data_IF_208810588885
#
_entry.id   IF_208810588885
#
_cell.length_a   1.000
_cell.length_b   1.000
_cell.length_c   1.000
_cell.angle_alpha   90.00
_cell.angle_beta   90.00
_cell.angle_gamma   90.00
#
_symmetry.space_group_name_H-M   'P 1'
#
loop_
_entity.id
_entity.type
_entity.pdbx_description
1 polymer ?
#
# COMPACT_ATOMS: atom_id res chain seq x y z
N UNK A 1 22.12 -21.75 18.55
CA UNK A 1 20.92 -21.97 19.48
C UNK A 1 20.95 -22.90 20.60
N UNK A 2 20.85 -24.15 19.57
CA UNK A 2 20.49 -25.56 20.09
C UNK A 2 21.46 -25.88 20.62
N UNK A 3 22.64 -26.08 20.12
CA UNK A 3 24.38 -25.84 20.51
C UNK A 3 24.82 -25.48 21.69
N UNK A 4 24.48 -23.69 21.90
CA UNK A 4 25.08 -23.33 22.41
C UNK A 4 23.83 -23.87 24.02
N UNK A 5 22.89 -24.33 23.92
CA UNK A 5 22.51 -24.71 25.47
C UNK A 5 22.89 -26.13 25.50
N UNK A 6 23.34 -27.06 24.83
CA UNK A 6 23.73 -28.14 24.88
C UNK A 6 25.59 -28.10 25.79
N UNK A 7 26.37 -26.79 25.18
CA UNK A 7 27.64 -26.48 25.61
C UNK A 7 27.27 -25.81 27.05
N UNK A 8 26.64 -25.39 27.21
CA UNK A 8 26.37 -24.53 28.59
C UNK A 8 26.09 -25.82 29.65
N UNK A 9 25.08 -26.64 28.95
CA UNK A 9 25.23 -28.31 30.18
C UNK A 9 26.67 -28.69 30.21
N UNK A 10 27.32 -29.10 28.92
CA UNK A 10 28.75 -29.52 29.17
C UNK A 10 29.28 -29.22 29.82
N UNK A 11 29.81 -27.61 30.06
CA UNK A 11 30.41 -26.93 31.06
C UNK A 11 29.65 -26.24 32.54
N UNK A 12 28.68 -27.36 32.64
CA UNK A 12 28.31 -27.25 34.32
C UNK A 12 27.58 -26.61 34.31
N UNK A 13 26.46 -26.18 33.57
CA UNK A 13 25.12 -25.32 33.94
C UNK A 13 24.28 -26.08 35.14
N UNK A 14 23.86 -25.37 36.27
CA UNK A 14 22.89 -26.49 36.85
C UNK A 14 21.79 -25.79 36.99
N UNK A 15 21.83 -24.91 36.29
CA UNK A 15 20.23 -23.97 36.19
C UNK A 15 19.47 -23.88 34.79
N UNK A 16 18.59 -23.80 35.06
CA UNK A 16 17.48 -23.74 33.26
C UNK A 16 17.38 -22.57 32.78
N UNK A 17 17.51 -21.76 33.75
CA UNK A 17 18.25 -20.30 33.62
C UNK A 17 19.54 -20.10 32.90
N UNK A 18 20.66 -20.55 33.80
CA UNK A 18 21.77 -20.35 32.84
C UNK A 18 22.00 -21.17 31.52
N UNK A 19 21.49 -21.83 30.97
CA UNK A 19 20.87 -22.89 29.26
C UNK A 19 20.18 -21.90 28.84
N UNK A 20 19.30 -21.20 29.75
CA UNK A 20 18.52 -20.40 28.23
C UNK A 20 18.40 -19.34 28.17
N UNK A 21 20.00 -18.36 29.14
CA UNK A 21 20.63 -17.46 28.55
C UNK A 21 21.72 -17.63 28.19
N UNK A 22 22.55 -18.60 27.84
CA UNK A 22 23.13 -19.18 26.49
C UNK A 22 22.42 -19.41 25.60
N UNK A 23 21.34 -19.68 25.43
CA UNK A 23 20.39 -19.72 24.11
C UNK A 23 20.30 -18.51 23.29
N UNK A 24 19.88 -17.51 24.23
CA UNK A 24 19.62 -16.13 24.13
C UNK A 24 20.61 -15.49 23.45
N UNK A 25 21.75 -15.64 23.99
CA UNK A 25 23.27 -15.15 23.61
C UNK A 25 23.61 -15.18 22.44
N UNK A 26 23.31 -16.56 22.49
CA UNK A 26 23.68 -17.56 20.96
C UNK A 26 22.89 -17.03 19.76
N UNK A 27 21.23 -16.71 20.35
CA UNK A 27 20.23 -16.72 19.36
C UNK A 27 20.59 -14.90 18.56
N UNK A 28 20.90 -14.00 19.57
CA UNK A 28 21.71 -12.82 19.61
C UNK A 28 22.56 -12.35 17.87
N UNK A 29 23.86 -13.44 18.50
CA UNK A 29 24.86 -13.44 17.56
C UNK A 29 24.65 -14.05 16.36
N UNK A 30 23.64 -14.88 16.14
CA UNK A 30 23.25 -15.48 14.89
C UNK A 30 22.84 -14.68 14.04
N UNK A 31 21.35 -13.70 15.20
CA UNK A 31 20.80 -13.00 14.31
C UNK A 31 21.89 -12.01 13.60
N UNK A 32 22.54 -10.97 14.47
CA UNK A 32 23.38 -10.11 14.16
C UNK A 32 24.55 -10.77 12.81
N UNK A 33 24.77 -12.11 12.48
CA UNK A 33 25.67 -12.85 11.47
C UNK A 33 25.01 -13.21 10.11
N UNK A 34 23.59 -13.12 10.24
CA UNK A 34 22.48 -13.51 8.84
C UNK A 34 23.05 -12.79 7.86
N UNK A 35 23.24 -11.11 7.97
CA UNK A 35 23.99 -10.63 6.65
C UNK A 35 25.05 -11.48 6.02
N UNK A 36 25.91 -12.25 6.75
CA UNK A 36 26.99 -12.75 6.43
C UNK A 36 26.82 -13.92 5.75
N UNK A 37 25.81 -14.39 6.26
CA UNK A 37 24.60 -15.81 5.29
C UNK A 37 24.18 -15.89 4.10
N UNK A 38 23.66 -14.45 4.06
CA UNK A 38 22.16 -14.45 3.00
C UNK A 38 23.16 -12.96 2.25
N UNK A 39 23.57 -13.36 1.49
CA UNK A 39 24.01 -11.80 0.05
C UNK A 39 23.22 -11.12 0.01
N UNK A 40 21.72 -11.16 0.18
CA UNK A 40 20.87 -10.09 -0.17
C UNK A 40 20.16 -9.26 1.01
N UNK A 41 21.01 -10.02 2.50
CA UNK A 41 20.70 -9.14 3.50
C UNK A 41 21.74 -8.31 4.15
N UNK A 42 22.51 -8.70 3.52
CA UNK A 42 23.76 -7.38 3.49
C UNK A 42 23.60 -6.73 2.57
N UNK A 43 23.38 -6.48 1.45
CA UNK A 43 23.13 -6.14 0.31
C UNK A 43 22.02 -4.73 1.03
N UNK A 44 21.03 -5.82 1.53
CA UNK A 44 19.94 -4.52 2.35
C UNK A 44 20.30 -4.00 3.37
N UNK A 45 21.49 -4.33 4.03
CA UNK A 45 22.29 -3.63 5.35
C UNK A 45 21.24 -4.07 6.72
N UNK A 46 20.30 -5.36 6.50
CA UNK A 46 19.23 -5.64 7.28
C UNK A 46 19.55 -7.17 7.56
N UNK A 47 19.12 -7.85 9.46
CA UNK A 47 18.94 -9.03 9.93
C UNK A 47 17.70 -9.69 9.37
N UNK A 48 18.10 -10.87 9.35
CA UNK A 48 16.69 -12.18 9.13
C UNK A 48 15.89 -11.70 10.47
N UNK A 49 14.36 -11.35 9.49
CA UNK A 49 13.09 -10.79 10.37
C UNK A 49 12.54 -12.37 11.21
N UNK A 50 12.72 -12.76 10.76
CA UNK A 50 12.44 -14.57 11.37
C UNK A 50 13.56 -14.85 12.30
N UNK A 51 14.30 -15.03 12.36
CA UNK A 51 15.86 -14.43 13.29
C UNK A 51 15.32 -14.25 14.20
N UNK A 52 15.09 -13.17 14.02
CA UNK A 52 14.93 -11.35 15.48
C UNK A 52 13.79 -11.88 16.24
N UNK A 53 12.87 -12.52 15.18
CA UNK A 53 11.72 -12.67 16.03
C UNK A 53 11.66 -13.60 16.95
N UNK A 54 12.50 -15.06 16.75
CA UNK A 54 12.83 -16.18 17.32
C UNK A 54 13.83 -15.47 18.62
N UNK A 55 14.75 -14.47 18.66
CA UNK A 55 15.74 -14.33 19.07
C UNK A 55 14.68 -13.02 20.70
N UNK A 56 13.57 -12.47 19.94
CA UNK A 56 12.59 -11.60 20.68
C UNK A 56 11.99 -12.21 22.04
N UNK A 57 11.02 -13.60 21.25
CA UNK A 57 10.83 -14.75 21.83
C UNK A 57 11.20 -15.10 23.05
N UNK A 58 12.50 -15.76 22.72
CA UNK A 58 13.58 -16.19 23.76
C UNK A 58 13.88 -15.47 25.20
N UNK A 59 14.08 -14.14 24.65
CA UNK A 59 14.25 -12.87 25.24
C UNK A 59 13.27 -12.77 26.34
N UNK A 60 12.13 -12.69 26.02
CA UNK A 60 11.30 -12.28 26.62
C UNK A 60 10.70 -13.31 27.72
N UNK A 61 11.26 -14.98 27.49
CA UNK A 61 11.05 -16.12 28.31
C UNK A 61 12.14 -16.13 29.80
N UNK A 62 13.27 -15.10 28.92
CA UNK A 62 14.71 -15.13 30.20
C UNK A 62 14.29 -14.26 31.08
N UNK A 63 13.80 -12.91 30.32
CA UNK A 63 13.12 -11.63 30.97
C UNK A 63 11.77 -12.30 32.18
N UNK A 64 10.82 -13.28 31.47
CA UNK A 64 9.97 -13.66 33.07
C UNK A 64 10.88 -14.90 33.65
N UNK A 65 12.08 -15.60 33.21
CA UNK A 65 12.34 -16.63 34.31
C UNK A 65 12.93 -15.98 35.55
N UNK A 66 13.75 -14.59 35.18
CA UNK A 66 14.32 -14.09 36.30
C UNK A 66 13.18 -12.95 37.27
N UNK A 67 12.43 -12.92 36.44
CA UNK A 67 10.97 -11.98 37.32
C UNK A 67 11.00 -10.89 36.98
N UNK A 68 10.87 -10.51 35.76
CA UNK A 68 11.31 -9.12 35.34
C UNK A 68 10.11 -8.44 34.63
N UNK A 69 9.69 -7.61 34.68
CA UNK A 69 8.59 -6.91 33.92
C UNK A 69 8.46 -7.15 32.91
N UNK A 70 7.55 -7.58 31.86
CA UNK A 70 7.23 -7.90 30.62
C UNK A 70 6.93 -6.31 29.85
N UNK A 71 6.44 -5.26 30.10
CA UNK A 71 5.81 -4.23 30.01
C UNK A 71 6.60 -3.04 29.95
N UNK A 72 7.85 -3.42 30.40
CA UNK A 72 8.75 -2.43 29.95
C UNK A 72 9.02 -2.59 28.32
N UNK A 73 8.59 -1.02 27.78
CA UNK A 73 8.96 -1.17 26.55
C UNK A 73 10.84 -1.71 26.28
N UNK A 74 10.43 -3.02 25.52
CA UNK A 74 11.73 -3.55 24.98
C UNK A 74 12.77 -2.24 24.73
N UNK A 75 13.44 -2.69 25.64
CA UNK A 75 14.70 -1.36 25.53
C UNK A 75 15.25 -1.62 23.59
N UNK A 76 14.83 0.11 23.57
CA UNK A 76 15.11 0.16 22.27
C UNK A 76 16.36 -0.29 21.75
N UNK A 77 16.08 -1.55 21.12
CA UNK A 77 17.07 -2.33 20.08
C UNK A 77 16.98 -1.28 18.73
N UNK A 78 18.36 -0.58 19.05
CA UNK A 78 18.56 0.61 18.30
C UNK A 78 17.61 0.86 17.13
N UNK A 79 16.89 2.19 16.69
CA UNK A 79 15.72 2.04 16.26
C UNK A 79 15.75 1.15 14.90
N UNK A 80 14.99 0.22 15.12
CA UNK A 80 14.58 -1.00 14.01
C UNK A 80 14.06 0.36 13.16
N UNK A 81 14.38 0.89 12.45
CA UNK A 81 14.13 1.79 11.19
C UNK A 81 13.20 0.90 10.41
N UNK A 82 11.84 0.50 10.36
CA UNK A 82 10.62 -0.17 9.61
C UNK A 82 10.82 0.59 8.52
N UNK A 83 11.27 1.81 8.15
CA UNK A 83 11.53 2.49 7.02
C UNK A 83 12.86 1.82 6.23
N UNK A 84 13.93 0.79 7.04
CA UNK A 84 14.52 -0.09 6.14
C UNK A 84 14.60 -1.81 6.39
N UNK A 85 13.27 -2.24 6.86
CA UNK A 85 13.05 -3.31 6.34
C UNK A 85 12.13 -3.55 4.92
N UNK A 86 11.82 -2.57 4.57
CA UNK A 86 11.08 -2.07 3.24
C UNK A 86 11.78 -2.42 2.38
N UNK A 87 13.12 -2.81 2.16
CA UNK A 87 13.88 -3.50 1.13
C UNK A 87 14.51 -4.63 0.91
N UNK A 88 14.01 -5.57 1.28
CA UNK A 88 13.40 -6.85 0.75
C UNK A 88 12.63 -7.04 -0.54
N UNK A 89 12.82 -6.69 -1.20
CA UNK A 89 11.63 -7.03 -2.61
C UNK A 89 12.24 -8.13 -2.63
N UNK A 90 11.94 -9.56 -2.33
CA UNK A 90 11.49 -10.44 -3.09
C UNK A 90 11.37 -10.05 -4.62
N UNK A 91 11.87 -10.42 -5.71
CA UNK A 91 11.99 -9.94 -6.67
C UNK A 91 10.89 -11.26 -7.71
N UNK A 92 9.84 -10.45 -7.35
CA UNK A 92 8.41 -10.83 -7.36
C UNK A 92 8.74 -11.12 -8.92
N UNK A 93 8.90 -11.88 -9.45
CA UNK A 93 8.95 -12.08 -11.25
C UNK A 93 7.54 -11.27 -12.22
N UNK A 94 7.86 -10.29 -12.58
CA UNK A 94 6.52 -10.05 -13.12
C UNK A 94 5.36 -10.34 -13.98
N UNK A 95 4.60 -10.31 -13.30
CA UNK A 95 2.85 -10.93 -13.32
C UNK A 95 2.59 -12.44 -12.17
N UNK A 96 3.52 -12.45 -11.47
CA UNK A 96 3.34 -13.15 -9.93
C UNK A 96 2.87 -12.39 -9.18
N UNK A 97 1.71 -11.64 -9.02
CA UNK A 97 1.04 -10.64 -8.07
C UNK A 97 0.34 -11.46 -6.77
N UNK A 98 0.15 -12.66 -6.70
CA UNK A 98 -0.44 -13.13 -5.73
C UNK A 98 0.28 -14.26 -5.02
N UNK A 99 -0.04 -14.29 -3.58
CA UNK A 99 0.64 -15.27 -2.66
C UNK A 99 -0.62 -15.69 -2.67
N UNK A 100 -0.59 -17.39 -2.18
CA UNK A 100 -1.27 -18.35 -2.48
C UNK A 100 -1.01 -19.49 -1.24
N UNK A 101 -1.93 -19.29 0.42
CA UNK A 101 -1.21 -20.20 1.31
C UNK A 101 -2.09 -21.24 1.38
N UNK A 102 -2.09 -22.12 1.27
CA UNK A 102 -3.08 -23.66 1.45
C UNK A 102 -2.58 -24.85 2.86
N UNK A 103 -3.05 -24.74 4.01
CA UNK A 103 -2.86 -25.58 4.80
C UNK A 103 -3.95 -27.23 4.36
N UNK A 104 -3.12 -28.12 4.33
CA UNK A 104 -4.25 -29.35 3.46
C UNK A 104 -3.53 -30.57 4.26
N UNK A 105 -4.48 -31.83 4.42
CA UNK A 105 -4.29 -32.64 5.08
C UNK A 105 -4.22 -33.75 3.94
N UNK A 106 -2.97 -34.50 3.59
CA UNK A 106 -2.78 -35.52 2.54
C UNK A 106 -4.22 -36.77 2.43
N UNK A 107 -4.32 -36.80 1.62
CA UNK A 107 -5.18 -37.93 1.55
C UNK A 107 -4.28 -39.64 2.28
N UNK A 108 -2.90 -39.81 2.07
CA UNK A 108 -2.18 -40.28 2.62
C UNK A 108 -0.55 -40.28 2.05
N UNK A 109 0.13 -40.76 1.99
CA UNK A 109 1.89 -40.30 2.03
C UNK A 109 2.01 -39.59 1.07
N UNK A 110 1.99 -38.41 0.82
CA UNK A 110 2.22 -37.34 -0.03
C UNK A 110 4.08 -36.88 -0.30
N UNK A 111 4.89 -37.36 -0.93
CA UNK A 111 6.11 -36.83 -1.14
C UNK A 111 6.47 -35.31 -1.66
N UNK A 112 6.43 -34.99 -0.74
CA UNK A 112 6.47 -33.17 -0.63
C UNK A 112 7.58 -32.95 -1.55
N UNK A 113 8.74 -33.67 -2.41
CA UNK A 113 9.85 -33.23 -3.12
C UNK A 113 8.92 -33.26 -4.95
N UNK A 114 8.44 -34.15 -4.94
CA UNK A 114 7.38 -34.35 -6.15
C UNK A 114 6.48 -33.85 -6.59
N UNK A 115 6.15 -33.17 -5.01
CA UNK A 115 4.55 -32.52 -4.84
C UNK A 115 5.17 -30.64 -5.35
N UNK A 116 6.53 -30.77 -4.79
CA UNK A 116 7.01 -29.04 -5.05
C UNK A 116 7.60 -28.74 -7.06
N UNK A 117 7.89 -30.56 -7.36
CA UNK A 117 8.18 -30.37 -8.77
C UNK A 117 6.56 -29.98 -9.66
N UNK A 118 6.09 -30.36 -9.18
CA UNK A 118 3.99 -30.33 -9.70
C UNK A 118 3.88 -29.03 -9.45
N UNK A 119 4.41 -28.29 -8.43
CA UNK A 119 3.90 -26.98 -8.12
C UNK A 119 4.59 -25.58 -9.10
N UNK A 120 5.70 -26.10 -9.44
CA UNK A 120 6.37 -25.32 -10.72
C UNK A 120 5.94 -24.74 -11.56
N UNK A 121 4.84 -25.96 -11.66
CA UNK A 121 4.13 -25.54 -13.41
C UNK A 121 2.88 -24.62 -13.24
N UNK A 122 2.79 -24.55 -11.67
CA UNK A 122 1.49 -23.36 -11.14
C UNK A 122 2.12 -22.05 -10.76
N UNK A 123 3.58 -21.78 -10.42
CA UNK A 123 3.79 -20.34 -10.17
C UNK A 123 5.22 -20.60 -9.49
N UNK A 124 5.39 -19.60 -8.36
CA UNK A 124 6.86 -19.40 -8.26
C UNK A 124 7.28 -19.62 -6.40
N UNK A 125 8.22 -18.89 -5.98
CA UNK A 125 8.78 -18.92 -4.49
C UNK A 125 7.37 -19.87 -3.98
N UNK A 126 7.56 -21.14 -4.30
CA UNK A 126 7.42 -22.45 -3.68
C UNK A 126 8.06 -23.23 -2.36
N UNK A 127 7.35 -22.65 -1.21
CA UNK A 127 7.27 -23.43 0.18
C UNK A 127 6.96 -24.13 0.83
N UNK A 128 7.39 -25.34 1.41
CA UNK A 128 6.45 -26.32 1.59
C UNK A 128 7.53 -26.25 2.97
N UNK A 129 6.08 -26.55 4.46
CA UNK A 129 6.05 -26.97 5.14
C UNK A 129 5.08 -28.37 5.56
N UNK A 130 5.60 -29.43 6.84
CA UNK A 130 4.76 -30.59 6.89
C UNK A 130 5.05 -30.27 8.79
N UNK A 131 3.86 -30.61 9.18
CA UNK A 131 3.48 -30.77 10.70
C UNK A 131 2.04 -31.18 11.44
N UNK A 132 1.97 -31.80 12.22
CA UNK A 132 0.35 -32.61 12.67
C UNK A 132 -0.18 -33.18 11.79
N UNK A 133 0.61 -33.73 10.25
CA UNK A 133 0.30 -34.31 9.70
C UNK A 133 -1.36 -33.49 8.87
N UNK A 134 -0.63 -31.98 8.65
CA UNK A 134 -0.81 -30.80 7.77
C UNK A 134 0.08 -30.80 7.06
N UNK A 135 0.08 -30.37 5.89
CA UNK A 135 1.02 -29.70 4.55
C UNK A 135 0.65 -28.33 4.33
N UNK A 136 1.35 -27.52 4.46
CA UNK A 136 1.44 -25.75 4.52
C UNK A 136 1.92 -26.02 3.42
N UNK A 137 1.58 -25.19 2.27
CA UNK A 137 1.89 -24.78 0.77
C UNK A 137 1.73 -23.01 0.90
N UNK A 138 2.64 -22.84 0.62
CA UNK A 138 3.07 -21.51 -0.42
C UNK A 138 3.45 -21.29 -1.82
N UNK A 139 2.84 -20.38 -2.73
CA UNK A 139 3.19 -19.95 -3.70
C UNK A 139 3.01 -18.76 -4.24
N UNK A 140 3.43 -18.26 -5.03
CA UNK A 140 3.43 -16.84 -5.91
C UNK A 140 2.83 -17.31 -7.30
N UNK A 141 1.70 -16.60 -7.89
CA UNK A 141 0.90 -17.32 -9.01
C UNK A 141 0.89 -15.99 -10.10
N UNK A 142 0.62 -16.10 -11.06
CA UNK A 142 -0.26 -15.41 -11.94
C UNK A 142 -1.30 -14.44 -11.94
N UNK A 143 -2.16 -13.36 -11.99
CA UNK A 143 -3.62 -12.72 -11.43
C UNK A 143 -3.94 -13.80 -13.06
N UNK A 144 -5.19 -14.05 -11.53
CA UNK A 144 -6.48 -14.88 -12.78
C UNK A 144 -6.08 -16.34 -12.39
N UNK A 145 -5.32 -16.79 -11.93
CA UNK A 145 -4.28 -17.75 -11.26
C UNK A 145 -4.56 -18.74 -10.04
N UNK A 146 -4.87 -17.76 -9.10
CA UNK A 146 -5.04 -17.82 -7.16
C UNK A 146 -5.58 -19.06 -7.41
N UNK A 147 -6.86 -19.02 -8.30
CA UNK A 147 -7.42 -20.39 -7.30
C UNK A 147 -6.64 -21.93 -7.98
N UNK A 148 -5.61 -21.50 -8.58
CA UNK A 148 -5.39 -23.23 -9.53
C UNK A 148 -5.16 -23.95 -8.12
N UNK A 149 -3.90 -23.27 -7.48
CA UNK A 149 -2.99 -24.37 -6.70
C UNK A 149 -3.74 -24.38 -5.08
N UNK A 150 -4.79 -23.85 -4.76
CA UNK A 150 -6.55 -24.18 -4.01
C UNK A 150 -6.88 -25.66 -4.29
N UNK A 151 -7.27 -25.96 -6.46
CA UNK A 151 -7.33 -27.07 -6.89
C UNK A 151 -6.79 -28.06 -6.71
N UNK A 152 -5.79 -27.93 -7.27
CA UNK A 152 -4.07 -28.72 -7.37
C UNK A 152 -4.41 -29.69 -5.46
N UNK A 153 -4.18 -28.70 -4.55
CA UNK A 153 -3.92 -29.41 -3.28
C UNK A 153 -5.42 -30.10 -2.62
N UNK A 154 -6.46 -29.51 -3.49
CA UNK A 154 -7.89 -30.44 -3.07
C UNK A 154 -7.74 -31.82 -3.60
N UNK A 155 -6.83 -32.09 -5.15
CA UNK A 155 -6.76 -33.13 -5.80
C UNK A 155 -6.21 -34.44 -5.00
N UNK A 156 -4.75 -33.95 -3.81
CA UNK A 156 -3.93 -34.24 -3.08
C UNK A 156 -4.40 -34.45 -1.74
N UNK A 157 -5.40 -34.16 -1.53
CA UNK A 157 -5.99 -34.18 0.21
C UNK A 157 -7.38 -32.95 0.28
N UNK A 158 -7.64 -33.21 1.64
CA UNK A 158 -8.64 -32.44 2.30
C UNK A 158 -7.79 -31.00 2.49
N UNK A 159 -8.78 -29.76 2.09
CA UNK A 159 -7.99 -28.48 2.50
C UNK A 159 -8.10 -28.01 3.90
N UNK A 160 -8.01 -27.35 4.71
CA UNK A 160 -8.06 -26.97 6.25
C UNK A 160 -8.45 -25.22 6.29
N UNK A 161 -7.29 -24.63 5.39
CA UNK A 161 -7.13 -23.42 5.36
C UNK A 161 -6.60 -22.81 4.32
N UNK A 162 -7.33 -21.56 3.56
CA UNK A 162 -6.71 -21.10 2.59
C UNK A 162 -6.25 -19.50 2.91
N UNK A 163 -5.23 -18.35 2.64
CA UNK A 163 -5.12 -17.62 2.71
C UNK A 163 -4.89 -17.00 1.43
N UNK A 164 -5.38 -16.20 0.55
CA UNK A 164 -4.89 -15.71 -0.33
C UNK A 164 -4.62 -14.25 -0.39
N UNK A 165 -3.56 -13.44 -0.56
CA UNK A 165 -2.88 -12.10 -0.64
C UNK A 165 -2.45 -11.79 -1.86
N UNK A 166 -3.21 -10.18 -2.33
CA UNK A 166 -2.21 -9.54 -3.19
C UNK A 166 -0.84 -8.91 -2.67
N UNK A 167 0.13 -9.40 -3.19
CA UNK A 167 1.84 -9.14 -3.05
C UNK A 167 1.66 -7.45 -3.24
N UNK A 168 1.41 -7.00 -4.40
CA UNK A 168 1.37 -5.89 -4.84
C UNK A 168 0.07 -4.58 -3.67
N UNK A 169 -0.58 -5.25 -3.23
CA UNK A 169 -1.05 -4.79 -1.89
C UNK A 169 -0.37 -4.71 -0.71
N UNK A 170 0.28 -6.16 -0.41
CA UNK A 170 1.39 -6.00 0.18
C UNK A 170 2.77 -4.74 0.29
N UNK A 171 3.21 -4.67 -0.90
CA UNK A 171 4.09 -3.50 -1.51
C UNK A 171 3.51 -2.39 -1.23
N UNK A 172 2.33 -2.27 -0.48
CA UNK A 172 1.36 -1.03 -0.85
C UNK A 172 1.49 -0.64 0.68
N UNK A 173 1.59 -1.62 1.71
CA UNK A 173 1.60 -1.35 2.95
C UNK A 173 2.83 -0.72 3.43
N UNK A 174 4.32 -0.56 2.90
CA UNK A 174 5.13 0.29 3.39
C UNK A 174 5.12 1.74 2.78
N UNK A 175 4.00 2.36 3.02
CA UNK A 175 3.89 4.07 3.09
C UNK A 175 5.37 4.72 3.20
N UNK A 176 5.96 4.90 2.06
CA UNK A 176 7.10 5.83 3.11
C UNK A 176 6.62 7.32 2.76
N UNK A 177 6.27 7.61 3.89
CA UNK A 177 5.89 9.15 4.29
C UNK A 177 7.39 9.50 4.81
N UNK A 178 7.33 10.89 3.88
CA UNK A 178 8.64 11.75 4.20
C UNK A 178 8.55 12.58 5.75
N UNK A 179 9.96 12.26 6.19
CA UNK A 179 9.69 12.61 7.66
C UNK A 179 10.19 13.94 7.37
N UNK A 180 9.30 14.62 8.35
CA UNK A 180 8.99 16.10 8.88
C UNK A 180 10.11 16.54 9.86
N UNK A 181 11.10 17.50 9.61
CA UNK A 181 12.03 18.18 10.76
C UNK A 181 11.07 19.51 11.32
N UNK A 182 11.60 19.37 12.27
CA UNK A 182 11.17 20.87 13.23
C UNK A 182 11.00 22.08 12.74
N UNK A 183 10.14 22.89 12.59
CA UNK A 183 9.64 24.14 11.64
C UNK A 183 9.92 23.80 10.25
N UNK A 184 10.16 23.09 9.81
CA UNK A 184 9.23 22.48 7.85
C UNK A 184 7.74 22.66 7.74
N UNK A 185 7.60 22.98 6.67
CA UNK A 185 6.31 22.69 6.40
C UNK A 185 5.68 21.46 6.02
N UNK A 186 4.37 21.08 6.76
CA UNK A 186 4.11 19.42 6.63
C UNK A 186 2.65 19.40 5.83
N UNK A 187 2.39 18.84 4.83
CA UNK A 187 1.19 18.57 4.29
C UNK A 187 1.16 17.12 4.69
N UNK A 188 -0.50 17.19 4.76
CA UNK A 188 -1.45 16.26 5.16
C UNK A 188 -2.79 16.20 3.78
N UNK A 189 -2.82 14.79 3.67
CA UNK A 189 -3.65 14.75 2.40
C UNK A 189 -4.63 13.44 2.68
N UNK A 190 -6.03 13.93 2.16
CA UNK A 190 -6.78 12.71 2.40
C UNK A 190 -7.02 11.73 0.76
N UNK A 191 -6.84 10.41 1.07
CA UNK A 191 -6.55 9.84 0.03
C UNK A 191 -7.60 8.68 0.20
N UNK A 192 -7.83 8.01 -1.21
CA UNK A 192 -8.60 6.83 -1.66
C UNK A 192 -7.72 6.40 -2.38
N UNK A 193 -7.35 5.04 -2.12
CA UNK A 193 -6.76 3.99 -3.11
C UNK A 193 -5.24 4.03 -2.74
N UNK A 194 -5.26 2.36 -2.84
CA UNK A 194 -3.38 2.03 -2.33
C UNK A 194 -2.67 3.23 -2.97
N UNK A 195 -2.69 2.42 -4.68
CA UNK A 195 -1.78 3.53 -5.34
C UNK A 195 -1.41 5.04 -5.48
N UNK A 196 -2.87 5.57 -4.98
CA UNK A 196 -2.85 6.80 -4.84
C UNK A 196 -2.33 7.30 -4.14
N UNK A 197 -2.70 6.67 -3.02
CA UNK A 197 -1.66 7.26 -1.49
C UNK A 197 0.06 6.71 -1.96
N UNK A 198 0.19 5.99 -2.41
CA UNK A 198 1.53 6.14 -2.65
C UNK A 198 2.01 6.96 -3.62
N UNK A 199 1.23 7.62 -4.80
CA UNK A 199 1.71 8.84 -5.58
C UNK A 199 1.91 10.08 -4.84
N UNK A 200 1.16 9.90 -3.70
CA UNK A 200 1.12 11.54 -2.95
C UNK A 200 2.41 11.47 -1.13
N UNK A 201 2.31 10.00 -1.31
CA UNK A 201 4.09 9.91 -0.60
C UNK A 201 4.98 10.36 -0.77
N UNK A 202 4.88 9.99 -2.29
CA UNK A 202 6.40 10.09 -3.59
C UNK A 202 6.49 11.46 -3.54
N UNK A 203 5.24 12.46 -3.32
CA UNK A 203 5.47 13.82 -3.66
C UNK A 203 5.70 14.57 -2.19
N UNK A 204 6.07 14.12 -1.24
CA UNK A 204 6.18 14.19 0.04
C UNK A 204 5.28 14.76 0.83
N UNK A 205 4.45 14.13 0.60
CA UNK A 205 3.24 13.64 1.65
C UNK A 205 3.55 13.55 3.29
N UNK A 206 3.28 14.54 4.51
CA UNK A 206 3.75 13.80 6.00
C UNK A 206 2.52 13.02 6.78
N UNK A 207 1.50 13.20 6.02
CA UNK A 207 0.62 12.40 6.73
C UNK A 207 -0.11 11.84 5.42
N UNK A 208 -0.62 10.49 5.71
CA UNK A 208 -2.57 10.29 4.62
C UNK A 208 -3.24 9.85 5.46
N UNK A 209 -4.48 10.50 5.75
CA UNK A 209 -5.57 9.91 5.99
C UNK A 209 -6.66 9.14 5.00
N UNK A 210 -7.11 8.16 5.64
CA UNK A 210 -7.90 7.45 4.47
C UNK A 210 -9.23 7.74 4.28
N UNK A 211 -9.79 8.44 3.18
CA UNK A 211 -11.06 8.51 3.05
C UNK A 211 -11.23 9.05 1.52
N UNK A 212 -12.47 9.30 1.00
CA UNK A 212 -13.06 9.25 0.05
C UNK A 212 -14.65 9.87 -0.32
N UNK A 213 -15.60 9.17 -1.31
CA UNK A 213 -16.55 9.51 -1.56
C UNK A 213 -17.55 9.34 -0.71
N UNK A 214 -17.28 7.86 -0.41
CA UNK A 214 -17.96 7.71 0.84
C UNK A 214 -17.77 6.97 2.06
N UNK A 215 -16.76 7.59 2.28
CA UNK A 215 -15.84 7.25 3.60
C UNK A 215 -15.41 8.95 3.78
N UNK A 216 -15.81 9.92 4.76
CA UNK A 216 -15.78 11.37 4.59
C UNK A 216 -15.05 11.27 6.19
N UNK A 217 -13.54 11.28 6.26
CA UNK A 217 -12.91 11.38 7.43
C UNK A 217 -13.44 12.90 8.49
N UNK A 218 -13.96 12.18 9.80
CA UNK A 218 -14.10 13.64 10.79
C UNK A 218 -13.17 14.33 11.13
N UNK A 219 -14.05 15.55 11.96
CA UNK A 219 -12.49 17.20 12.06
C UNK A 219 -12.01 16.34 13.24
N UNK A 220 -12.58 15.71 13.72
CA UNK A 220 -11.46 15.27 14.67
C UNK A 220 -10.50 14.06 13.90
N UNK A 221 -10.30 13.13 13.56
CA UNK A 221 -9.67 12.41 12.53
C UNK A 221 -8.44 13.11 11.63
N UNK A 222 -9.04 14.33 11.07
CA UNK A 222 -8.43 15.41 10.78
C UNK A 222 -7.17 16.20 11.31
N UNK A 223 -8.09 16.65 12.41
CA UNK A 223 -7.40 17.19 13.60
C UNK A 223 -6.14 16.40 14.47
N UNK A 224 -6.36 15.44 14.47
CA UNK A 224 -5.68 14.12 15.08
C UNK A 224 -4.50 13.89 14.62
N UNK A 225 -4.41 13.93 12.75
CA UNK A 225 -3.43 13.58 12.10
C UNK A 225 -2.73 14.92 12.19
N UNK A 226 -2.87 16.41 12.13
CA UNK A 226 -2.49 17.47 12.20
C UNK A 226 -1.13 17.47 13.46
N UNK A 227 -2.10 17.30 14.61
CA UNK A 227 -1.59 17.20 15.76
C UNK A 227 -0.83 16.23 15.99
N UNK A 228 -0.48 15.16 15.30
CA UNK A 228 0.73 14.12 15.09
C UNK A 228 1.96 14.90 14.81
N UNK A 229 1.98 15.51 13.94
CA UNK A 229 3.22 15.91 13.06
C UNK A 229 4.17 16.66 14.15
N UNK A 230 5.35 16.29 13.64
CA UNK A 230 6.29 17.06 14.75
C UNK A 230 6.85 19.02 14.44
N UNK A 231 6.37 19.49 13.65
CA UNK A 231 5.61 20.43 12.96
C UNK A 231 4.40 21.91 13.45
N UNK A 232 5.06 22.95 13.75
CA UNK A 232 3.43 24.16 13.98
C UNK A 232 3.42 24.45 12.47
N UNK A 233 3.65 24.47 11.82
CA UNK A 233 2.90 24.49 10.17
C UNK A 233 2.76 23.30 9.21
N UNK A 234 0.85 23.33 9.32
CA UNK A 234 0.41 22.36 7.94
C UNK A 234 0.02 22.69 7.26
N UNK A 235 -0.09 22.38 6.25
CA UNK A 235 -1.31 22.40 5.26
C UNK A 235 -1.83 21.38 4.94
N UNK A 236 -3.33 21.23 4.65
CA UNK A 236 -4.08 20.03 4.66
C UNK A 236 -4.88 20.29 3.21
N UNK A 237 -4.99 18.81 2.07
CA UNK A 237 -5.55 18.44 1.60
C UNK A 237 -6.46 18.03 1.79
N UNK A 238 -7.80 18.30 1.10
CA UNK A 238 -9.04 17.61 1.37
C UNK A 238 -9.28 16.36 0.25
N UNK A 239 -8.82 16.54 -1.00
CA UNK A 239 -8.90 15.78 -2.63
C UNK A 239 -10.60 15.44 -2.84
N UNK A 240 -11.31 16.04 -2.24
CA UNK A 240 -12.99 15.61 -1.81
C UNK A 240 -13.81 17.16 -1.71
N UNK A 241 -14.22 17.53 -2.38
CA UNK A 241 -15.06 18.64 -2.12
C UNK A 241 -15.77 18.73 -0.66
N UNK A 242 -16.81 17.20 -0.22
CA UNK A 242 -17.44 17.10 1.08
C UNK A 242 -16.36 17.13 2.36
N UNK A 243 -15.02 16.90 2.10
CA UNK A 243 -14.16 17.41 2.83
C UNK A 243 -13.53 18.70 3.43
N UNK A 244 -13.78 19.48 2.89
CA UNK A 244 -13.30 20.48 2.71
C UNK A 244 -13.68 21.35 3.37
N UNK A 245 -14.74 20.91 4.22
CA UNK A 245 -15.47 21.86 5.83
C UNK A 245 -15.16 21.19 6.60
N UNK A 246 -14.55 19.83 6.74
CA UNK A 246 -14.68 18.99 8.00
C UNK A 246 -12.85 19.50 8.24
N UNK A 247 -12.16 19.66 7.13
CA UNK A 247 -10.69 20.33 7.37
C UNK A 247 -10.73 21.82 7.65
N UNK A 248 -11.68 22.77 7.36
CA UNK A 248 -11.57 24.18 7.57
C UNK A 248 -11.89 23.68 9.35
N UNK A 249 -12.79 23.48 9.64
CA UNK A 249 -13.37 23.21 11.02
C UNK A 249 -11.98 22.71 12.17
N UNK A 250 -11.36 21.62 11.02
CA UNK A 250 -10.07 20.63 12.05
C UNK A 250 -9.32 22.28 12.15
N UNK A 251 -8.57 22.63 11.06
CA UNK A 251 -7.64 24.16 10.81
C UNK A 251 -7.84 25.05 12.13
N UNK A 252 -9.11 25.78 12.37
CA UNK A 252 -9.47 26.24 13.21
C UNK A 252 -9.65 25.90 14.91
N UNK A 253 -9.70 24.39 14.59
CA UNK A 253 -9.42 23.96 16.23
C UNK A 253 -8.34 23.46 16.51
N UNK A 254 -7.14 23.61 15.70
CA UNK A 254 -5.85 23.05 16.09
C UNK A 254 -5.27 24.23 16.82
N UNK A 255 -4.83 23.96 17.39
CA UNK A 255 -3.24 24.96 18.56
C UNK A 255 -2.04 25.17 17.12
N UNK A 256 -1.98 24.60 16.20
CA UNK A 256 -0.75 24.83 14.92
C UNK A 256 -1.49 25.69 14.17
N UNK A 257 -0.15 26.59 13.51
CA UNK A 257 -0.67 26.87 12.06
C UNK A 257 -1.26 25.87 10.93
N UNK A 258 -2.56 26.07 10.46
CA UNK A 258 -3.01 25.18 9.13
C UNK A 258 -3.71 25.67 8.38
N UNK A 259 -3.28 25.83 6.97
CA UNK A 259 -4.04 26.26 5.72
C UNK A 259 -4.60 25.08 5.36
N UNK A 260 -5.70 25.27 4.54
CA UNK A 260 -6.80 24.52 3.83
C UNK A 260 -6.53 24.66 2.69
N UNK A 261 -5.97 23.87 1.44
CA UNK A 261 -5.83 24.14 -0.10
C UNK A 261 -7.25 23.36 -0.56
N UNK A 262 -8.02 24.10 -0.87
CA UNK A 262 -9.93 23.47 -1.12
C UNK A 262 -9.64 22.83 -2.20
N UNK A 263 -8.33 21.33 -2.84
CA UNK A 263 -8.69 20.52 -3.71
C UNK A 263 -9.68 19.62 -3.63
N UNK A 264 -10.56 19.39 -4.52
CA UNK A 264 -11.38 18.76 -4.63
C UNK A 264 -11.73 17.58 -5.37
N UNK A 265 -10.29 17.11 -5.96
CA UNK A 265 -9.74 15.63 -6.35
C UNK A 265 -8.58 15.46 -6.07
N UNK A 266 -8.18 14.09 -6.25
CA UNK A 266 -6.82 13.50 -6.02
C UNK A 266 -6.14 14.49 -7.07
N UNK A 267 -6.24 14.45 -8.40
CA UNK A 267 -5.60 14.89 -9.28
C UNK A 267 -5.15 16.23 -8.74
N UNK A 268 -5.92 17.22 -8.62
CA UNK A 268 -5.93 18.79 -7.94
C UNK A 268 -4.80 18.29 -6.73
N UNK A 269 -5.29 17.60 -5.71
CA UNK A 269 -3.68 17.33 -5.20
C UNK A 269 -2.54 16.85 -4.97
N UNK A 270 -2.23 16.26 -6.04
CA UNK A 270 -1.09 16.13 -6.80
C UNK A 270 -0.70 17.11 -7.33
N UNK A 271 -1.25 17.83 -8.25
CA UNK A 271 -0.76 19.17 -9.40
C UNK A 271 -0.47 20.32 -7.74
N UNK A 272 -1.20 20.62 -6.73
CA UNK A 272 -0.82 21.19 -5.62
C UNK A 272 0.56 20.89 -5.27
N UNK A 273 0.86 19.54 -4.64
CA UNK A 273 2.06 18.98 -3.99
C UNK A 273 3.07 19.55 -4.96
N UNK A 274 3.39 19.55 -6.35
CA UNK A 274 4.50 20.19 -6.94
C UNK A 274 4.65 20.91 -7.15
N UNK A 275 3.98 22.37 -6.50
CA UNK A 275 4.38 23.67 -5.38
C UNK A 275 4.56 23.41 -4.31
N UNK A 276 4.65 22.23 -3.78
CA UNK A 276 4.79 22.39 -1.99
C UNK A 276 6.39 22.40 -2.06
N UNK A 277 6.89 23.66 -0.94
CA UNK A 277 7.71 23.98 -0.68
C UNK A 277 8.48 23.43 0.97
N UNK A 278 9.10 22.50 1.43
CA UNK A 278 9.04 22.08 2.93
C UNK A 278 9.53 23.11 3.76
N UNK A 279 10.72 24.35 3.18
CA UNK A 279 10.90 25.39 3.99
C UNK A 279 10.18 26.97 3.51
N UNK A 280 9.06 26.80 2.96
CA UNK A 280 8.07 27.75 2.25
C UNK A 280 7.62 28.33 3.59
N UNK A 281 7.34 29.96 3.03
CA UNK A 281 6.61 30.64 4.25
C UNK A 281 5.17 29.40 3.81
N UNK A 282 4.40 29.35 5.21
CA UNK A 282 3.15 28.99 5.03
C UNK A 282 1.68 29.08 4.07
N UNK A 283 1.40 30.77 4.26
CA UNK A 283 0.49 31.38 3.35
C UNK A 283 1.12 31.50 1.69
N UNK A 284 2.20 31.75 1.56
CA UNK A 284 2.65 31.32 -0.10
C UNK A 284 2.69 30.32 -0.62
N UNK A 285 3.23 29.29 0.21
CA UNK A 285 3.25 27.99 -0.31
C UNK A 285 1.65 27.54 -0.44
N UNK A 286 0.97 27.76 0.28
CA UNK A 286 -0.57 27.34 0.47
C UNK A 286 -1.28 28.13 -0.66
N UNK A 287 -0.47 29.70 -1.05
CA UNK A 287 -1.35 30.19 -2.36
C UNK A 287 -0.90 29.71 -3.59
N UNK A 288 0.36 29.35 -3.73
CA UNK A 288 1.06 28.37 -5.22
C UNK A 288 0.05 26.99 -5.36
N UNK A 289 0.00 26.33 -4.26
CA UNK A 289 -0.20 25.12 -4.30
C UNK A 289 -1.86 25.09 -4.80
N UNK A 290 -2.62 26.25 -4.20
CA UNK A 290 -4.28 26.47 -4.30
C UNK A 290 -4.18 26.93 -5.56
N UNK A 291 -2.80 27.91 -6.33
CA UNK A 291 -3.35 27.94 -7.59
C UNK A 291 -2.80 27.14 -8.67
N UNK A 292 -1.75 26.15 -8.60
CA UNK A 292 -1.29 24.95 -9.20
C UNK A 292 -2.78 23.79 -9.21
N UNK A 293 -3.27 23.57 -8.17
CA UNK A 293 -4.86 22.68 -8.15
C UNK A 293 -6.02 23.31 -9.19
N UNK A 294 -6.11 24.53 -9.84
CA UNK A 294 -7.06 24.81 -10.13
C UNK A 294 -6.88 24.58 -11.79
N UNK A 295 -5.29 24.54 -12.45
CA UNK A 295 -4.88 23.94 -13.98
C UNK A 295 -5.33 22.68 -14.08
N UNK A 296 -5.77 22.08 -13.51
CA UNK A 296 -5.57 20.48 -13.50
C UNK A 296 -7.64 20.35 -13.57
N UNK A 297 -7.83 19.85 -15.10
CA UNK A 297 -9.08 19.33 -15.20
C UNK A 297 -8.65 17.67 -14.73
N UNK A 298 -10.34 17.63 -14.25
CA UNK A 298 -10.54 16.10 -13.68
C UNK A 298 -11.68 15.44 -13.92
N UNK A 299 -11.36 14.24 -14.40
CA UNK A 299 -12.62 13.65 -15.22
C UNK A 299 -12.54 12.15 -14.32
N UNK A 300 -13.70 11.63 -13.92
CA UNK A 300 -14.08 10.91 -13.10
C UNK A 300 -15.09 9.89 -13.89
N UNK A 301 -14.20 8.43 -14.28
CA UNK A 301 -15.35 7.67 -14.71
C UNK A 301 -15.97 6.29 -13.79
N UNK A 302 -17.48 6.44 -13.52
CA UNK A 302 -18.24 5.30 -12.76
C UNK A 302 -19.19 4.45 -13.26
N UNK A 303 -19.69 3.81 -12.68
CA UNK A 303 -21.12 2.46 -13.15
C UNK A 303 -22.27 3.28 -12.42
N UNK A 304 -23.23 3.50 -13.44
CA UNK A 304 -24.46 4.14 -12.86
C UNK A 304 -25.18 3.36 -11.85
N UNK A 305 -25.46 3.12 -10.68
CA UNK A 305 -26.15 2.09 -9.83
C UNK A 305 -27.88 2.34 -9.67
N UNK A 306 -28.13 3.34 -10.94
CA UNK A 306 -29.88 3.77 -10.86
C UNK A 306 -29.98 4.50 -12.36
N UNK A 307 -31.37 4.46 -12.88
CA UNK A 307 -31.57 5.09 -13.84
C UNK A 307 -31.95 6.49 -13.10
N UNK A 308 -31.18 7.46 -14.08
CA UNK A 308 -31.58 9.17 -13.61
C UNK A 308 -31.08 9.98 -14.68
N UNK A 309 -31.91 11.46 -14.45
CA UNK A 309 -31.44 12.11 -15.76
C UNK A 309 -30.75 13.17 -14.92
N UNK A 310 -30.02 13.43 -15.16
CA UNK A 310 -28.59 14.37 -14.85
C UNK A 310 -27.89 15.45 -16.15
N UNK A 311 -27.85 16.61 -15.52
CA UNK A 311 -27.41 17.54 -16.84
C UNK A 311 -27.99 17.01 -18.20
N UNK A 312 -29.14 17.03 -18.37
CA UNK A 312 -29.90 16.76 -19.02
C UNK A 312 -29.90 15.39 -20.36
N UNK A 313 -28.42 14.49 -19.68
CA UNK A 313 -28.08 13.64 -20.15
C UNK A 313 -28.99 12.21 -19.52
N UNK A 314 -29.81 11.61 -20.17
CA UNK A 314 -30.59 10.23 -19.59
C UNK A 314 -29.32 9.14 -19.45
N UNK A 315 -29.66 8.38 -18.18
CA UNK A 315 -28.24 7.08 -17.47
C UNK A 315 -29.52 6.25 -17.29
N UNK A 316 -28.80 5.49 -17.46
CA UNK A 316 -29.09 4.48 -17.50
C UNK A 316 -28.55 3.26 -16.30
N UNK A 317 -29.19 2.66 -15.51
CA UNK A 317 -28.35 1.60 -14.28
C UNK A 317 -27.27 0.77 -15.29
N UNK A 318 -26.11 0.61 -14.66
CA UNK A 318 -25.04 0.09 -15.28
C UNK A 318 -24.00 0.61 -16.10
N UNK A 319 -25.06 1.76 -16.89
CA UNK A 319 -23.68 2.63 -18.09
C UNK A 319 -23.09 3.04 -17.36
N UNK A 320 -21.57 3.09 -18.00
CA UNK A 320 -20.63 4.27 -17.63
C UNK A 320 -20.79 5.62 -17.73
N UNK A 321 -20.94 6.43 -16.36
CA UNK A 321 -21.21 7.93 -16.62
C UNK A 321 -19.23 8.48 -16.71
N UNK A 322 -19.38 9.42 -17.00
CA UNK A 322 -18.09 10.33 -16.98
C UNK A 322 -18.45 11.59 -16.23
N UNK A 323 -17.53 11.80 -15.38
CA UNK A 323 -17.92 13.50 -14.72
C UNK A 323 -16.63 13.78 -15.09
N UNK A 324 -16.90 15.45 -15.49
CA UNK A 324 -15.39 16.29 -15.64
C UNK A 324 -15.78 17.77 -14.84
N UNK A 325 -14.87 17.70 -13.50
CA UNK A 325 -14.82 18.79 -12.63
C UNK A 325 -16.79 18.86 -12.00
N UNK A 326 -16.90 17.88 -11.74
CA UNK A 326 -17.71 17.41 -11.07
C UNK A 326 -19.17 17.02 -12.08
N UNK A 327 -19.45 17.31 -13.38
CA UNK A 327 -20.62 17.70 -13.92
C UNK A 327 -20.31 16.45 -15.38
N UNK A 328 -21.46 15.91 -15.20
CA UNK A 328 -21.74 14.50 -15.94
C UNK A 328 -21.59 15.42 -17.35
N UNK A 329 -20.87 14.26 -18.60
CA UNK A 329 -20.22 15.19 -19.66
C UNK A 329 -20.78 13.94 -20.77
N UNK A 330 -20.81 12.23 -20.15
CA UNK A 330 -21.31 11.55 -20.92
C UNK A 330 -21.83 9.93 -19.86
N UNK A 331 -23.01 9.72 -20.74
CA UNK A 331 -23.23 8.20 -20.60
C UNK A 331 -23.55 6.98 -21.60
N UNK A 332 -22.48 6.57 -21.46
CA UNK A 332 -22.11 5.62 -22.16
C UNK A 332 -22.32 3.52 -21.83
N UNK A 333 -22.41 2.91 -22.87
CA UNK A 333 -22.53 1.68 -22.40
C UNK A 333 -20.79 0.90 -22.27
N UNK A 334 -19.57 1.51 -22.94
CA UNK A 334 -18.18 1.35 -23.27
C UNK A 334 -17.18 1.73 -22.51
N UNK A 335 -16.66 1.67 -21.20
CA UNK A 335 -15.32 2.76 -20.97
C UNK A 335 -14.62 3.66 -21.59
N UNK A 336 -13.76 2.69 -22.84
CA UNK A 336 -13.46 3.32 -23.90
C UNK A 336 -13.64 4.51 -24.55
N UNK A 337 -15.12 4.19 -24.96
CA UNK A 337 -15.76 5.05 -25.36
C UNK A 337 -16.05 6.27 -24.10
N UNK A 338 -16.28 6.13 -23.28
CA UNK A 338 -16.30 6.97 -21.99
C UNK A 338 -15.75 7.84 -21.86
N UNK A 339 -14.20 7.07 -21.84
CA UNK A 339 -12.81 8.01 -21.66
C UNK A 339 -12.34 8.84 -22.95
N UNK A 340 -12.82 8.11 -23.84
CA UNK A 340 -12.72 9.52 -25.41
C UNK A 340 -13.40 10.62 -25.58
N UNK A 341 -14.56 10.41 -25.00
CA UNK A 341 -16.14 11.14 -25.00
C UNK A 341 -15.61 12.40 -23.87
N UNK A 342 -15.24 12.05 -22.55
CA UNK A 342 -14.33 12.49 -21.20
C UNK A 342 -13.24 13.59 -21.77
N UNK A 343 -12.35 12.91 -22.24
CA UNK A 343 -11.27 13.53 -23.11
C UNK A 343 -11.31 15.11 -24.19
N UNK A 344 -12.38 14.53 -24.55
CA UNK A 344 -12.83 15.55 -25.69
C UNK A 344 -13.24 16.85 -25.30
N UNK A 345 -14.08 16.22 -24.00
CA UNK A 345 -14.71 17.55 -23.52
C UNK A 345 -13.95 18.36 -22.25
N UNK A 346 -12.86 17.62 -22.06
CA UNK A 346 -11.59 18.32 -21.06
C UNK A 346 -10.74 18.91 -22.17
N UNK A 347 -10.90 18.80 -23.70
CA UNK A 347 -9.94 19.71 -24.44
C UNK A 347 -8.69 19.07 -24.16
N UNK A 348 -8.58 17.80 -24.14
CA UNK A 348 -7.28 17.33 -23.91
C UNK A 348 -6.10 17.21 -25.08
N UNK A 349 -6.73 17.50 -26.44
CA UNK A 349 -5.50 18.09 -27.56
C UNK A 349 -4.99 19.11 -27.47
N UNK A 350 -5.51 20.55 -26.44
CA UNK A 350 -4.22 21.59 -25.81
C UNK A 350 -3.90 21.08 -24.38
N UNK A 351 -3.84 19.95 -24.10
CA UNK A 351 -2.63 19.68 -22.91
C UNK A 351 -1.34 19.04 -23.11
N UNK A 352 -1.04 19.02 -22.55
CA UNK A 352 0.83 18.23 -22.34
C UNK A 352 0.54 17.30 -21.76
N UNK A 353 0.04 16.78 -20.44
CA UNK A 353 0.19 15.65 -19.89
C UNK A 353 -1.64 15.45 -19.62
N UNK A 354 -1.69 13.64 -19.71
CA UNK A 354 -3.24 12.93 -19.48
C UNK A 354 -2.43 12.05 -18.63
N UNK A 355 -3.15 11.64 -17.39
CA UNK A 355 -2.61 10.83 -16.56
C UNK A 355 -3.64 9.73 -16.43
N UNK A 356 -4.35 8.55 -16.05
CA UNK A 356 -5.12 7.92 -16.62
C UNK A 356 -4.56 6.91 -15.14
N UNK A 357 -5.66 7.11 -13.98
CA UNK A 357 -5.91 6.63 -12.43
C UNK A 357 -6.77 5.26 -12.46
N UNK A 358 -6.11 4.19 -12.72
CA UNK A 358 -7.49 2.86 -13.16
C UNK A 358 -7.32 2.40 -11.34
N UNK A 359 -8.66 2.53 -11.12
CA UNK A 359 -9.34 1.56 -9.69
C UNK A 359 -8.74 0.53 -9.16
N UNK A 360 -9.60 -0.15 -8.56
CA UNK A 360 -9.67 -1.21 -8.01
C UNK A 360 -10.23 -2.75 -8.84
N UNK A 361 -11.82 -2.16 -9.46
CA UNK A 361 -12.26 -2.61 -10.16
C UNK A 361 -11.91 -3.06 -11.21
N UNK A 362 -10.84 -2.42 -12.33
CA UNK A 362 -10.23 -2.77 -13.11
C UNK A 362 -8.83 -2.80 -13.27
N UNK A 363 -8.75 -4.31 -14.02
CA UNK A 363 -7.41 -4.91 -14.35
C UNK A 363 -6.20 -4.15 -14.99
N UNK A 364 -5.29 -4.30 -15.15
CA UNK A 364 -3.81 -3.88 -15.52
C UNK A 364 -4.51 -3.91 -16.91
N UNK A 365 -4.48 -5.17 -17.87
CA UNK A 365 -4.63 -5.51 -19.26
C UNK A 365 -5.86 -4.59 -19.77
N UNK A 366 -7.01 -4.40 -19.31
CA UNK A 366 -8.08 -3.80 -19.63
C UNK A 366 -7.30 -1.96 -19.38
N UNK A 367 -7.35 -1.64 -18.53
CA UNK A 367 -6.71 -0.19 -18.24
C UNK A 367 -5.16 0.23 -19.41
N UNK A 368 -5.03 -0.62 -19.85
CA UNK A 368 -3.74 -0.33 -20.85
C UNK A 368 -4.06 -0.70 -22.18
N UNK A 369 -5.14 -1.45 -22.64
CA UNK A 369 -6.09 -1.41 -23.58
C UNK A 369 -6.84 -0.09 -23.65
N UNK A 370 -7.26 0.57 -22.63
CA UNK A 370 -7.98 2.04 -22.65
C UNK A 370 -6.54 2.94 -23.13
N UNK A 371 -5.71 3.04 -22.37
CA UNK A 371 -4.39 3.74 -22.67
C UNK A 371 -3.82 3.75 -23.67
N UNK A 372 -3.68 2.64 -24.19
CA UNK A 372 -3.70 2.23 -26.08
C UNK A 372 -4.31 3.19 -27.05
N UNK A 373 -5.39 2.95 -26.85
CA UNK A 373 -6.81 3.46 -27.05
C UNK A 373 -6.30 5.33 -27.64
N UNK A 374 -6.66 5.09 -25.88
CA UNK A 374 -6.12 7.25 -26.02
C UNK A 374 -4.75 7.72 -26.24
N UNK A 375 -3.47 6.66 -26.46
CA UNK A 375 -2.45 7.12 -26.91
C UNK A 375 -2.17 7.21 -28.72
N UNK A 376 -3.40 6.26 -28.87
CA UNK A 376 -3.37 6.70 -30.50
C UNK A 376 -4.01 7.73 -30.60
N UNK A 377 -5.23 8.19 -29.98
CA UNK A 377 -6.24 9.12 -30.49
C UNK A 377 -5.04 10.85 -30.01
N UNK A 378 -4.59 10.71 -29.02
CA UNK A 378 -3.81 11.80 -28.27
C UNK A 378 -2.64 11.90 -28.23
N UNK A 379 -2.15 11.20 -29.78
CA UNK A 379 -0.08 11.10 -30.02
C UNK A 379 0.89 12.23 -29.41
N UNK A 380 -0.16 13.55 -29.37
CA UNK A 380 0.88 14.48 -29.10
C UNK A 380 1.24 15.06 -27.47
N UNK A 381 0.50 14.05 -26.72
CA UNK A 381 0.19 14.07 -25.70
C UNK A 381 1.13 13.52 -24.37
N UNK A 382 1.49 13.37 -23.65
CA UNK A 382 2.30 12.53 -22.74
C UNK A 382 1.41 11.81 -22.27
N UNK A 383 0.94 9.91 -22.58
CA UNK A 383 0.09 9.85 -21.10
C UNK A 383 0.75 8.72 -20.32
N UNK A 384 0.39 8.77 -18.96
CA UNK A 384 0.53 7.97 -18.17
C UNK A 384 -0.42 6.82 -17.62
N UNK A 385 -0.14 5.91 -17.51
CA UNK A 385 -1.15 4.49 -16.77
C UNK A 385 -0.52 4.76 -15.13
N UNK A 386 -1.33 4.88 -14.16
CA UNK A 386 -1.22 4.43 -12.77
C UNK A 386 -1.61 3.91 -12.33
N UNK A 387 -1.84 2.77 -11.28
CA UNK A 387 -2.24 2.14 -10.38
C UNK A 387 -3.07 3.13 -9.40
N UNK A 388 -4.39 3.11 -9.28
CA UNK A 388 -4.62 4.17 -8.30
C UNK A 388 -4.87 3.43 -7.05
N UNK A 389 -5.68 2.58 -7.43
CA UNK A 389 -6.73 1.53 -6.58
C UNK A 389 -7.92 1.92 -5.84
N UNK A 390 -7.97 3.35 -6.57
CA UNK A 390 -9.26 3.59 -5.65
C UNK A 390 -10.53 3.12 -6.00
N UNK A 391 -11.46 2.78 -4.91
CA UNK A 391 -12.92 2.45 -5.01
C UNK A 391 -13.69 3.06 -5.82
N UNK A 392 -14.96 2.68 -6.19
CA UNK A 392 -15.97 3.47 -7.04
C UNK A 392 -16.15 3.88 -8.15
N UNK A 393 -14.61 4.35 -8.85
CA UNK A 393 -14.53 4.87 -9.94
C UNK A 393 -13.30 3.86 -10.39
N UNK A 394 -13.71 3.56 -11.93
CA UNK A 394 -13.11 2.61 -13.33
C UNK A 394 -11.78 3.39 -13.23
N UNK A 395 -11.68 5.08 -13.51
CA UNK A 395 -11.34 5.38 -14.25
C UNK A 395 -11.05 6.71 -13.22
N UNK A 396 -9.85 7.36 -12.67
CA UNK A 396 -9.57 9.45 -12.77
C UNK A 396 -8.78 9.91 -13.53
N UNK A 397 -9.05 10.93 -14.14
CA UNK A 397 -8.09 11.38 -15.34
C UNK A 397 -7.51 12.11 -14.99
N UNK A 398 -6.16 12.90 -15.16
CA UNK A 398 -6.06 14.07 -14.83
C UNK A 398 -5.62 14.38 -16.01
N UNK A 399 -6.01 15.97 -16.84
CA UNK A 399 -5.45 16.59 -17.84
C UNK A 399 -4.62 17.90 -17.76
N UNK A 400 -3.43 18.03 -18.11
CA UNK A 400 -3.02 19.25 -17.53
C UNK A 400 -2.05 19.62 -18.64
#
# INVERSE_FOLDING_TARGET
>A
IANAAQQALRNGATSNLDILEAAVQAADESVENTPNLLPILKQAGVVDAGGKGLFIILEGMLRAARGQALDVPLMTIGEIDFQRIGGVSDVIEPGQDWEVVVDFRPAGRLDLKSFAEELTQLGTSIQLGEGDGIVRMHIHVLDQTEYQPIEFCKQKGTVVNVHIENLMDQMESTLKLTPIEHGQLAVVAVVSGAGMARVMADFGVAALINGGQTMNPSTEQILAAVEALPTDKVIVLPNNKNIILAAKQAAELSAKQVQVVPTRSMPQGIAALLSHQPDGGLAETAEAMAAASQEVKTGELTRASRAAVMDQIQVNEGQVIALLDDKLVCACDDLSEATLSLLRQAEAEGAELITLYYGAGLSHSEASTIADLVRQTYSAQELQLVHGGQPHYDLIVSVE
#
